data_IF_564671252501
#
_entry.id   IF_564671252501
#
_cell.length_a   1.000
_cell.length_b   1.000
_cell.length_c   1.000
_cell.angle_alpha   90.00
_cell.angle_beta   90.00
_cell.angle_gamma   90.00
#
_symmetry.space_group_name_H-M   'P 1'
#
loop_
_entity.id
_entity.type
_entity.pdbx_description
1 polymer ?
#
# COMPACT_ATOMS: atom_id res chain seq x y z
N UNK A 1 -13.35 -25.30 4.87
CA UNK A 1 -14.40 -24.67 5.55
C UNK A 1 -13.80 -23.23 5.59
N UNK A 2 -13.51 -21.99 5.93
CA UNK A 2 -12.85 -21.16 6.64
C UNK A 2 -13.90 -20.83 7.83
N UNK A 3 -14.12 -21.61 8.92
CA UNK A 3 -15.03 -21.55 10.03
C UNK A 3 -14.87 -19.76 11.24
N UNK A 4 -13.74 -19.05 10.99
CA UNK A 4 -13.41 -17.75 11.18
C UNK A 4 -14.23 -16.71 10.54
N UNK A 5 -14.80 -16.20 11.71
CA UNK A 5 -15.84 -14.99 11.18
C UNK A 5 -14.72 -13.97 11.99
N UNK A 6 -14.10 -13.35 10.63
CA UNK A 6 -13.17 -11.96 10.36
C UNK A 6 -13.71 -10.81 11.09
N UNK A 7 -13.36 -9.83 11.77
CA UNK A 7 -13.83 -8.53 11.78
C UNK A 7 -13.35 -8.26 12.92
N UNK A 8 -14.43 -7.40 13.82
CA UNK A 8 -14.48 -6.96 15.51
C UNK A 8 -14.78 -8.34 16.25
N UNK A 9 -15.55 -9.48 15.67
CA UNK A 9 -15.85 -10.27 16.39
C UNK A 9 -14.54 -11.12 16.89
N UNK A 10 -13.24 -11.08 15.59
CA UNK A 10 -12.43 -11.99 15.79
C UNK A 10 -11.04 -11.70 16.94
N UNK A 11 -11.51 -10.19 17.01
CA UNK A 11 -10.73 -9.91 18.34
C UNK A 11 -11.61 -10.00 19.58
N UNK A 12 -12.70 -10.22 19.62
CA UNK A 12 -13.44 -10.74 20.78
C UNK A 12 -13.32 -11.83 21.35
N UNK A 13 -13.51 -13.02 20.20
CA UNK A 13 -12.48 -14.15 20.47
C UNK A 13 -11.58 -14.44 20.58
N UNK A 14 -10.13 -13.70 20.04
CA UNK A 14 -9.18 -14.32 20.07
C UNK A 14 -8.65 -13.81 21.54
N UNK A 15 -9.36 -12.52 22.17
CA UNK A 15 -8.86 -11.93 23.51
C UNK A 15 -9.67 -12.87 24.31
N UNK A 16 -10.79 -13.74 24.30
CA UNK A 16 -11.59 -13.62 25.01
C UNK A 16 -12.68 -13.48 26.22
N UNK A 17 -12.66 -12.06 25.16
CA UNK A 17 -13.73 -10.62 25.66
C UNK A 17 -15.10 -11.41 26.22
N UNK A 18 -15.75 -10.62 27.05
CA UNK A 18 -17.11 -10.63 27.38
C UNK A 18 -17.93 -10.25 25.87
N UNK A 19 -18.63 -10.80 25.65
CA UNK A 19 -19.34 -10.57 24.50
C UNK A 19 -20.71 -8.86 24.39
N UNK A 20 -20.64 -8.65 25.63
CA UNK A 20 -21.41 -7.33 25.74
C UNK A 20 -19.67 -6.22 25.25
N UNK A 21 -18.42 -6.51 25.43
CA UNK A 21 -17.87 -5.54 24.63
C UNK A 21 -17.50 -5.65 23.43
N UNK A 22 -18.54 -6.49 22.62
CA UNK A 22 -18.29 -6.60 20.63
C UNK A 22 -18.64 -5.05 20.60
N UNK A 23 -20.23 -4.43 21.03
CA UNK A 23 -20.92 -3.07 20.84
C UNK A 23 -19.45 -2.02 21.31
N UNK A 24 -18.98 -1.90 22.46
CA UNK A 24 -17.93 -1.08 23.06
C UNK A 24 -16.93 -0.39 21.78
N UNK A 25 -16.03 -2.06 21.34
CA UNK A 25 -15.36 -2.00 20.46
C UNK A 25 -16.18 -1.42 18.96
N UNK A 26 -17.09 -1.78 18.51
CA UNK A 26 -17.69 -1.05 17.56
C UNK A 26 -17.78 0.22 17.33
N UNK A 27 -18.37 0.78 18.97
CA UNK A 27 -18.26 2.08 19.08
C UNK A 27 -17.45 3.00 19.37
N UNK A 28 -15.83 2.31 19.75
CA UNK A 28 -14.79 3.21 19.37
C UNK A 28 -13.87 3.36 18.34
N UNK A 29 -14.67 2.72 17.31
CA UNK A 29 -14.24 2.72 16.10
C UNK A 29 -14.79 4.10 15.31
N UNK A 30 -16.10 4.44 15.73
CA UNK A 30 -17.07 5.11 15.39
C UNK A 30 -16.86 6.52 16.07
N UNK A 31 -15.71 6.42 16.79
CA UNK A 31 -15.59 8.17 17.49
C UNK A 31 -14.61 8.91 16.43
N UNK A 32 -14.81 10.12 17.09
CA UNK A 32 -14.33 11.25 16.15
C UNK A 32 -13.39 11.39 16.56
N UNK A 33 -12.74 11.15 17.94
CA UNK A 33 -11.92 11.23 18.52
C UNK A 33 -10.65 10.82 18.07
N UNK A 34 -10.34 9.86 17.36
CA UNK A 34 -9.35 8.98 16.41
C UNK A 34 -9.36 10.54 15.38
N UNK A 35 -8.39 10.80 14.99
CA UNK A 35 -7.64 11.91 14.17
C UNK A 35 -6.98 11.20 13.01
N UNK A 36 -7.85 10.65 12.05
CA UNK A 36 -7.06 9.30 11.11
C UNK A 36 -5.82 9.98 10.63
N UNK A 37 -5.66 11.33 9.73
CA UNK A 37 -4.89 11.77 9.18
C UNK A 37 -3.33 12.01 10.39
N UNK A 38 -3.70 12.26 11.20
CA UNK A 38 -2.62 12.53 12.93
C UNK A 38 -2.13 10.96 13.23
N UNK A 39 -3.18 10.21 13.24
CA UNK A 39 -2.53 8.80 13.14
C UNK A 39 -2.01 8.10 12.30
N UNK A 40 -2.37 8.56 10.98
CA UNK A 40 -1.20 8.17 9.98
C UNK A 40 0.38 9.06 9.83
N UNK A 41 0.36 10.16 10.05
CA UNK A 41 1.33 10.39 10.14
C UNK A 41 2.18 10.31 11.36
N UNK A 42 1.60 9.73 12.34
CA UNK A 42 2.41 9.13 13.94
C UNK A 42 2.46 7.93 13.70
N UNK A 43 1.71 7.20 12.87
CA UNK A 43 2.20 5.70 12.60
C UNK A 43 3.66 6.13 11.66
N UNK A 44 3.99 6.97 10.65
CA UNK A 44 4.68 6.97 10.11
C UNK A 44 5.81 7.43 10.71
N UNK A 45 6.01 8.52 11.26
CA UNK A 45 7.25 8.76 12.43
C UNK A 45 7.89 7.32 13.50
N UNK A 46 6.39 6.81 13.72
CA UNK A 46 6.86 5.32 14.51
C UNK A 46 7.73 4.74 13.56
N UNK A 47 7.26 4.14 12.56
CA UNK A 47 8.07 3.15 11.16
C UNK A 47 9.46 4.00 10.97
N UNK A 48 9.37 4.75 10.75
CA UNK A 48 10.92 5.85 10.93
C UNK A 48 11.91 5.74 11.85
N UNK A 49 11.48 5.83 12.90
CA UNK A 49 11.87 5.78 14.20
C UNK A 49 12.43 4.38 14.77
N UNK A 50 11.80 3.06 14.49
CA UNK A 50 11.39 1.92 15.06
C UNK A 50 12.07 0.66 14.03
N UNK A 51 12.31 0.98 12.81
CA UNK A 51 12.60 0.00 11.68
C UNK A 51 14.07 0.30 11.57
N UNK A 52 14.68 -0.67 11.74
CA UNK A 52 16.75 -0.55 11.81
C UNK A 52 16.89 -0.01 10.36
N UNK A 53 16.45 -0.41 8.71
CA UNK A 53 17.28 -0.03 7.82
C UNK A 53 16.00 -0.06 6.80
N UNK A 54 15.41 1.82 6.98
CA UNK A 54 14.70 1.70 6.12
C UNK A 54 15.24 2.04 4.46
N UNK A 55 14.54 1.39 3.08
CA UNK A 55 15.57 1.61 2.24
C UNK A 55 15.80 3.21 1.70
N UNK A 56 17.16 2.98 1.33
CA UNK A 56 17.49 4.29 0.97
C UNK A 56 17.87 3.92 -0.49
N UNK A 57 18.06 5.23 -1.59
CA UNK A 57 19.24 5.32 -3.12
C UNK A 57 18.83 6.43 -3.04
N UNK A 58 20.07 6.98 -3.08
CA UNK A 58 21.06 8.11 -3.26
C UNK A 58 20.22 9.32 -2.12
N UNK A 59 20.73 8.86 -0.76
CA UNK A 59 19.96 9.58 0.18
C UNK A 59 18.63 9.64 0.79
N UNK A 60 17.85 9.34 -0.51
CA UNK A 60 16.02 9.28 -0.65
C UNK A 60 15.89 8.10 -0.22
N UNK A 61 14.47 8.54 0.57
CA UNK A 61 13.92 7.06 0.92
C UNK A 61 12.71 6.33 0.00
N UNK A 62 12.74 5.23 -0.09
CA UNK A 62 11.36 4.44 -1.19
C UNK A 62 10.41 4.29 -0.51
N UNK A 63 9.56 4.51 -1.10
CA UNK A 63 7.62 4.74 -0.66
C UNK A 63 7.34 3.60 -2.36
N UNK A 64 6.64 2.97 -2.07
CA UNK A 64 5.56 2.29 -2.83
C UNK A 64 4.40 2.56 -2.88
N UNK A 65 3.29 3.17 -3.99
CA UNK A 65 1.96 3.11 -4.13
C UNK A 65 1.37 2.35 -4.81
N UNK A 66 -0.34 1.55 -4.48
CA UNK A 66 -1.22 0.99 -5.52
C UNK A 66 -2.32 1.04 -5.01
N UNK A 67 -3.48 0.61 -6.20
CA UNK A 67 -4.32 0.98 -5.73
C UNK A 67 -5.02 -1.06 -5.13
N UNK A 68 -6.00 -0.73 -4.71
CA UNK A 68 -6.68 -2.40 -4.37
C UNK A 68 -8.18 -2.74 -4.39
N UNK A 69 -8.92 -3.46 -4.90
CA UNK A 69 -10.26 -3.25 -4.94
C UNK A 69 -10.32 -4.67 -4.09
N UNK A 70 -11.33 -4.31 -3.46
CA UNK A 70 -11.91 -5.35 -2.30
C UNK A 70 -12.95 -5.47 -2.40
N UNK A 71 -14.20 -6.67 -2.44
CA UNK A 71 -15.16 -7.34 -2.74
C UNK A 71 -15.84 -7.38 -1.49
N UNK A 72 -16.97 -6.34 -1.65
CA UNK A 72 -18.31 -6.42 -0.82
C UNK A 72 -19.57 -6.76 -0.97
N UNK A 73 -20.24 -7.45 -0.27
CA UNK A 73 -21.44 -8.39 -0.71
C UNK A 73 -22.64 -7.32 0.29
N UNK A 74 -22.40 -6.80 0.89
CA UNK A 74 -23.01 -5.69 1.81
C UNK A 74 -24.13 -4.52 1.28
N UNK A 75 -25.20 -4.73 1.11
CA UNK A 75 -26.50 -3.71 0.40
C UNK A 75 -25.85 -2.80 1.09
N UNK A 76 -25.86 -1.90 2.44
CA UNK A 76 -25.98 -0.95 2.97
C UNK A 76 -24.52 -0.69 3.37
N UNK A 77 -23.68 -0.70 2.44
CA UNK A 77 -22.18 0.09 2.89
C UNK A 77 -22.01 1.20 2.41
N UNK A 78 -21.68 1.96 2.83
CA UNK A 78 -21.02 3.48 1.55
C UNK A 78 -19.71 3.58 1.52
N UNK A 79 -20.13 3.74 0.01
CA UNK A 79 -18.85 4.05 -1.14
C UNK A 79 -18.54 2.66 -1.46
N UNK A 80 -19.47 1.71 -1.80
CA UNK A 80 -19.59 0.11 -2.01
C UNK A 80 -20.17 0.83 -3.35
N UNK A 81 -19.55 0.39 -4.81
CA UNK A 81 -19.56 0.56 -6.33
C UNK A 81 -19.47 -0.67 -7.05
N UNK A 82 -20.26 -0.83 -8.22
CA UNK A 82 -19.58 -1.81 -9.48
C UNK A 82 -18.07 -1.31 -9.66
N UNK A 83 -16.90 -1.94 -9.58
CA UNK A 83 -15.43 -2.06 -10.16
C UNK A 83 -15.19 -2.79 -10.82
N UNK A 84 -14.37 -2.67 -11.67
CA UNK A 84 -13.78 -3.33 -13.24
C UNK A 84 -12.47 -3.76 -12.81
N UNK A 85 -12.28 -5.27 -12.50
CA UNK A 85 -10.89 -5.88 -12.29
C UNK A 85 -10.31 -6.03 -13.41
N UNK A 86 -8.76 -5.05 -13.38
CA UNK A 86 -7.94 -4.92 -14.69
C UNK A 86 -7.06 -5.88 -14.93
N UNK A 87 -7.21 -7.07 -14.00
CA UNK A 87 -6.25 -8.17 -13.49
C UNK A 87 -6.78 -9.54 -14.14
N UNK A 88 -5.72 -9.55 -15.59
CA UNK A 88 -6.16 -10.69 -16.64
C UNK A 88 -6.05 -12.05 -15.67
N UNK A 89 -7.19 -12.63 -15.14
CA UNK A 89 -6.86 -13.94 -13.90
C UNK A 89 -8.19 -14.29 -14.67
N UNK A 90 -7.96 -15.81 -15.06
CA UNK A 90 -9.34 -16.40 -15.84
C UNK A 90 -10.20 -17.12 -14.14
N UNK A 91 -9.39 -16.44 -13.13
CA UNK A 91 -10.30 -17.29 -12.09
C UNK A 91 -11.02 -15.88 -10.95
N UNK A 92 -10.58 -15.00 -11.23
CA UNK A 92 -11.48 -13.46 -10.95
C UNK A 92 -12.71 -13.22 -11.59
N UNK A 93 -13.74 -12.73 -10.93
CA UNK A 93 -14.97 -11.61 -11.87
C UNK A 93 -14.10 -10.70 -12.61
N UNK A 94 -14.71 -10.27 -13.72
CA UNK A 94 -14.33 -9.25 -14.39
C UNK A 94 -14.68 -8.07 -13.20
N UNK A 95 -16.15 -7.86 -12.95
CA UNK A 95 -16.37 -7.23 -12.09
C UNK A 95 -16.57 -7.43 -10.51
N UNK A 96 -16.55 -6.87 -9.65
CA UNK A 96 -17.00 -6.61 -8.36
C UNK A 96 -17.82 -5.70 -7.70
N UNK A 97 -18.62 -6.05 -6.99
CA UNK A 97 -18.73 -4.79 -5.80
C UNK A 97 -18.22 -4.59 -4.75
N UNK A 98 -17.66 -3.61 -4.20
CA UNK A 98 -16.33 -3.32 -3.43
C UNK A 98 -15.91 -2.11 -3.55
N UNK A 99 -15.43 -1.73 -2.42
CA UNK A 99 -14.72 -0.82 -2.22
C UNK A 99 -13.03 -0.67 -2.90
N UNK A 100 -12.69 0.38 -3.81
CA UNK A 100 -11.53 0.97 -4.71
C UNK A 100 -10.56 1.46 -3.47
N UNK A 101 -9.59 1.61 -2.94
CA UNK A 101 -8.61 2.07 -2.03
C UNK A 101 -7.32 2.18 -2.99
N UNK A 102 -6.71 3.02 -1.96
CA UNK A 102 -5.20 3.06 -2.63
C UNK A 102 -4.33 3.14 -1.51
N UNK A 103 -3.36 2.45 -1.22
CA UNK A 103 -2.36 2.33 -0.15
C UNK A 103 -0.94 3.19 -0.82
N UNK A 104 -0.29 3.28 0.49
CA UNK A 104 1.02 4.15 0.50
C UNK A 104 1.95 3.18 1.57
N UNK A 105 2.55 2.46 1.22
CA UNK A 105 3.76 1.54 2.01
C UNK A 105 5.06 2.36 1.64
N UNK A 106 6.42 2.16 3.02
CA UNK A 106 7.57 2.20 2.97
C UNK A 106 8.22 0.88 2.65
N UNK A 107 9.52 0.92 1.71
CA UNK A 107 10.10 -0.38 1.64
C UNK A 107 11.19 -0.51 2.97
N UNK A 108 11.47 -1.56 3.38
CA UNK A 108 12.47 -1.73 4.64
C UNK A 108 13.35 -3.05 4.36
N UNK A 109 14.13 -2.25 4.51
CA UNK A 109 15.43 -3.98 4.29
C UNK A 109 15.19 -4.83 5.67
N UNK A 110 15.46 -6.22 4.96
CA UNK A 110 14.85 -6.98 6.26
C UNK A 110 15.47 -8.13 6.13
N UNK A 111 16.99 -8.44 6.71
CA UNK A 111 18.30 -9.35 5.94
C UNK A 111 18.46 -9.39 4.36
N UNK A 112 18.36 -10.54 3.82
CA UNK A 112 18.51 -10.46 2.44
C UNK A 112 17.40 -10.26 1.40
N UNK A 113 15.94 -9.79 2.36
CA UNK A 113 14.68 -9.29 1.92
C UNK A 113 14.36 -7.79 1.45
N UNK A 114 13.41 -7.48 1.45
CA UNK A 114 12.76 -6.35 1.61
C UNK A 114 11.23 -6.01 1.64
N UNK A 115 10.44 -5.29 2.67
CA UNK A 115 9.07 -5.68 3.37
C UNK A 115 8.49 -3.98 2.56
N UNK A 116 7.30 -3.89 2.24
CA UNK A 116 6.57 -2.97 1.93
C UNK A 116 5.83 -2.73 2.91
N UNK A 117 6.32 -2.05 4.22
CA UNK A 117 5.32 -1.88 5.39
C UNK A 117 4.42 -0.66 4.94
N UNK A 118 3.36 -0.96 5.52
CA UNK A 118 2.34 -0.45 5.47
C UNK A 118 1.86 0.72 5.89
N UNK A 119 1.68 2.45 5.43
CA UNK A 119 1.69 3.39 6.25
C UNK A 119 0.28 4.09 6.45
N UNK A 120 -0.71 4.01 5.28
CA UNK A 120 -2.21 4.56 5.15
C UNK A 120 -2.12 3.63 3.99
N UNK A 121 -3.83 3.61 4.16
CA UNK A 121 -4.76 2.91 3.52
C UNK A 121 -6.15 4.07 3.05
N UNK A 122 -6.74 4.17 2.12
CA UNK A 122 -7.90 4.93 2.30
C UNK A 122 -8.47 4.85 0.93
N UNK A 123 -10.06 4.22 1.29
CA UNK A 123 -11.43 4.47 0.69
C UNK A 123 -11.30 5.62 -1.26
N UNK A 124 -10.94 5.70 -1.72
CA UNK A 124 -11.31 6.66 -2.30
C UNK A 124 -12.18 7.01 -3.59
N UNK A 125 -13.17 5.93 -3.91
CA UNK A 125 -13.94 5.78 -4.97
C UNK A 125 -15.82 5.17 -4.45
N UNK A 126 -16.57 6.20 -4.96
CA UNK A 126 -18.02 5.18 -4.69
C UNK A 126 -18.69 5.77 -4.15
N UNK A 127 -17.98 7.76 -3.95
CA UNK A 127 -18.85 9.07 -3.25
C UNK A 127 -18.62 10.16 -3.77
N UNK A 128 -19.54 10.60 -3.95
CA UNK A 128 -19.63 12.17 -4.57
C UNK A 128 -19.81 13.32 -3.52
N UNK A 129 -19.10 13.86 -2.68
CA UNK A 129 -19.59 14.78 -1.99
C UNK A 129 -20.08 16.13 -2.27
N UNK A 130 -19.56 16.63 -3.67
CA UNK A 130 -19.85 18.07 -4.53
C UNK A 130 -19.60 17.60 -6.01
N UNK A 131 -20.85 18.51 -6.75
CA UNK A 131 -20.30 18.26 -8.25
C UNK A 131 -19.00 19.15 -8.27
N UNK A 132 -19.01 19.68 -7.57
CA UNK A 132 -17.86 20.57 -7.66
C UNK A 132 -16.13 19.51 -7.62
N UNK A 133 -15.95 18.63 -7.48
CA UNK A 133 -14.85 17.74 -6.93
C UNK A 133 -14.60 16.63 -8.11
N UNK A 134 -13.44 17.77 -8.65
CA UNK A 134 -12.83 16.95 -10.07
C UNK A 134 -11.52 16.24 -9.42
N UNK A 135 -11.53 15.62 -8.34
CA UNK A 135 -10.04 15.25 -7.94
C UNK A 135 -10.24 13.65 -8.52
N UNK A 136 -9.44 13.43 -9.04
CA UNK A 136 -8.84 11.91 -10.07
C UNK A 136 -8.25 11.05 -8.45
N UNK A 137 -8.13 9.94 -8.90
CA UNK A 137 -7.51 8.85 -8.09
C UNK A 137 -6.16 9.30 -8.22
N UNK A 138 -5.71 10.01 -8.97
CA UNK A 138 -3.80 10.70 -8.68
C UNK A 138 -3.88 11.75 -7.85
N UNK A 139 -4.98 12.75 -8.05
CA UNK A 139 -5.16 13.74 -6.88
C UNK A 139 -5.14 13.14 -5.17
N UNK A 140 -6.00 12.05 -5.56
CA UNK A 140 -6.21 11.36 -3.84
C UNK A 140 -4.97 10.42 -3.09
N UNK A 141 -4.07 10.20 -4.18
CA UNK A 141 -2.69 9.29 -4.08
C UNK A 141 -1.78 10.23 -3.55
N UNK A 142 -1.55 11.59 -4.37
CA UNK A 142 -0.63 12.79 -3.99
C UNK A 142 -1.47 13.41 -2.37
N UNK A 143 -2.55 13.30 -2.45
CA UNK A 143 -3.37 13.37 -0.73
C UNK A 143 -3.16 12.43 -0.29
N UNK A 144 -2.77 11.17 -0.18
CA UNK A 144 -2.37 10.62 0.56
C UNK A 144 -1.13 10.26 1.24
N UNK A 145 -0.30 10.39 0.15
CA UNK A 145 1.20 10.77 0.10
C UNK A 145 1.64 12.11 1.44
N UNK A 146 0.57 12.65 1.00
CA UNK A 146 0.84 14.29 2.06
C UNK A 146 0.02 13.63 3.21
N UNK A 147 -0.36 13.02 3.79
CA UNK A 147 -1.35 12.69 5.03
C UNK A 147 -0.42 11.40 5.42
N UNK A 148 0.54 11.14 4.82
CA UNK A 148 1.36 9.98 5.75
C UNK A 148 2.99 10.90 6.04
N UNK A 149 2.92 11.48 5.68
CA UNK A 149 3.91 12.97 6.03
C UNK A 149 5.30 12.77 6.11
N UNK A 150 5.90 12.35 5.78
CA UNK A 150 7.42 12.00 5.17
C UNK A 150 7.93 12.80 5.25
N UNK A 151 8.95 13.51 5.90
CA UNK A 151 9.78 14.84 5.88
C UNK A 151 10.64 14.49 4.57
N UNK A 152 11.34 13.66 4.66
CA UNK A 152 12.69 12.96 4.13
C UNK A 152 12.28 13.28 2.61
N UNK A 153 13.07 13.59 2.06
CA UNK A 153 12.92 13.38 0.56
C UNK A 153 12.71 12.09 0.05
N UNK A 154 11.71 11.69 -1.00
CA UNK A 154 11.82 10.10 -0.94
C UNK A 154 11.63 9.91 -2.51
N UNK A 155 11.95 8.46 -3.31
CA UNK A 155 11.28 7.82 -4.54
C UNK A 155 10.09 7.07 -4.37
N UNK A 156 8.94 8.03 -5.03
CA UNK A 156 7.50 6.59 -5.33
C UNK A 156 7.58 6.02 -6.39
N UNK A 157 7.57 5.01 -6.46
CA UNK A 157 7.77 3.86 -7.35
C UNK A 157 6.03 3.47 -7.29
N UNK A 158 5.42 3.28 -8.72
CA UNK A 158 4.05 3.35 -8.62
C UNK A 158 3.96 2.44 -9.76
N UNK A 159 2.63 1.52 -10.39
CA UNK A 159 2.72 1.28 -11.30
C UNK A 159 1.91 2.13 -12.13
N UNK A 160 2.12 1.70 -14.10
CA UNK A 160 2.08 2.56 -15.02
C UNK A 160 0.87 3.63 -14.89
N UNK A 161 -0.42 3.86 -14.48
CA UNK A 161 -1.70 4.07 -13.89
C UNK A 161 -1.00 5.40 -13.66
N UNK A 162 -0.11 5.38 -12.80
CA UNK A 162 0.64 6.75 -11.88
C UNK A 162 1.79 7.44 -12.79
N UNK A 163 2.03 7.14 -13.74
CA UNK A 163 2.73 7.66 -14.92
C UNK A 163 1.66 9.05 -15.64
N UNK A 164 1.55 9.78 -14.76
CA UNK A 164 1.12 11.32 -15.39
C UNK A 164 1.72 12.47 -14.76
N UNK A 165 0.99 13.53 -15.21
CA UNK A 165 1.70 14.70 -15.59
C UNK A 165 1.34 14.98 -13.98
N UNK A 166 -0.13 14.51 -13.25
CA UNK A 166 -0.28 15.21 -11.69
C UNK A 166 0.54 15.08 -10.93
N UNK A 167 0.93 13.94 -10.83
CA UNK A 167 1.98 12.31 -10.10
C UNK A 167 3.29 13.18 -10.47
N UNK A 168 4.23 13.69 -11.33
CA UNK A 168 5.11 14.02 -11.43
C UNK A 168 5.01 15.42 -10.95
N UNK A 169 4.01 16.32 -10.97
CA UNK A 169 4.29 17.61 -10.37
C UNK A 169 3.79 17.59 -9.12
N UNK A 170 2.88 16.97 -8.16
CA UNK A 170 2.78 16.99 -7.12
C UNK A 170 3.89 16.35 -6.22
N UNK A 171 4.74 15.23 -6.61
CA UNK A 171 5.86 14.73 -5.68
C UNK A 171 7.37 16.02 -6.56
N UNK A 172 7.39 16.56 -7.57
CA UNK A 172 8.65 17.48 -7.63
C UNK A 172 8.60 18.78 -7.20
N UNK A 173 6.71 19.31 -6.48
CA UNK A 173 6.80 19.87 -5.50
C UNK A 173 7.44 20.48 -4.23
N UNK A 174 7.73 19.16 -3.73
CA UNK A 174 8.58 18.62 -2.51
C UNK A 174 9.53 18.04 -2.72
N UNK A 175 10.20 18.42 -4.20
CA UNK A 175 11.68 17.13 -4.15
C UNK A 175 11.64 16.00 -4.26
N UNK A 176 10.31 15.23 -4.76
CA UNK A 176 10.28 13.76 -4.30
C UNK A 176 10.11 13.26 -5.72
N UNK A 177 10.69 12.30 -6.27
CA UNK A 177 10.82 11.65 -7.58
C UNK A 177 10.09 10.72 -7.95
N UNK A 178 9.62 10.44 -9.16
CA UNK A 178 8.82 8.97 -9.27
C UNK A 178 9.33 7.61 -10.00
N UNK A 179 9.59 6.89 -10.15
CA UNK A 179 9.91 5.28 -10.65
C UNK A 179 8.70 4.83 -11.16
N UNK A 180 8.29 4.37 -12.44
CA UNK A 180 7.14 3.84 -12.62
C UNK A 180 7.64 3.40 -13.76
N UNK A 181 6.43 2.23 -14.55
CA UNK A 181 6.19 1.67 -15.48
C UNK A 181 5.68 2.30 -16.63
N UNK A 182 6.06 2.85 -17.94
CA UNK A 182 5.19 3.47 -19.05
C UNK A 182 4.96 2.79 -20.16
N UNK A 183 3.77 2.77 -20.57
CA UNK A 183 2.80 1.79 -22.10
C UNK A 183 3.84 1.86 -23.03
N UNK A 184 3.95 0.90 -23.75
CA UNK A 184 4.92 0.34 -24.81
C UNK A 184 4.64 1.50 -26.06
N UNK A 185 3.45 1.82 -25.80
CA UNK A 185 3.13 3.01 -26.94
C UNK A 185 3.15 4.35 -26.32
N UNK A 186 4.46 4.16 -25.36
CA UNK A 186 4.81 5.80 -25.21
C UNK A 186 5.27 6.96 -25.91
N UNK A 187 5.25 7.63 -25.71
CA UNK A 187 6.94 8.51 -26.41
C UNK A 187 7.11 10.20 -26.23
N UNK A 188 7.97 10.00 -26.49
CA UNK A 188 8.66 11.08 -25.75
C UNK A 188 9.64 11.78 -26.91
N UNK A 189 10.36 13.02 -26.43
CA UNK A 189 10.62 14.09 -28.04
C UNK A 189 12.36 14.28 -27.21
N UNK A 190 13.09 14.42 -28.26
CA UNK A 190 14.28 15.27 -27.77
C UNK A 190 14.03 16.48 -27.52
N UNK A 191 15.19 17.16 -26.97
CA UNK A 191 14.95 18.58 -26.40
C UNK A 191 15.71 19.24 -27.92
N UNK A 192 14.62 20.48 -27.68
CA UNK A 192 15.14 21.19 -29.07
C UNK A 192 16.17 21.99 -28.49
N UNK A 193 17.15 22.19 -29.51
CA UNK A 193 18.24 23.46 -29.49
C UNK A 193 18.08 24.24 -30.35
N UNK A 194 17.58 25.31 -30.16
CA UNK A 194 17.69 26.29 -30.69
C UNK A 194 19.29 26.52 -31.61
N UNK A 195 18.90 26.59 -33.01
CA UNK A 195 19.92 26.88 -34.24
C UNK A 195 19.50 28.36 -34.61
N UNK A 196 20.36 28.89 -34.73
CA UNK A 196 19.93 31.23 -34.90
C UNK A 196 19.56 31.77 -34.20
N UNK A 197 19.26 32.92 -34.56
CA UNK A 197 18.78 34.34 -33.85
C UNK A 197 17.51 33.86 -33.68
N UNK A 198 16.90 34.16 -31.90
CA UNK A 198 15.55 34.19 -32.10
C UNK A 198 14.27 34.52 -32.75
N UNK A 199 13.50 33.88 -33.07
CA UNK A 199 12.19 34.09 -34.31
C UNK A 199 11.25 34.72 -33.16
N UNK A 200 10.68 35.77 -33.48
CA UNK A 200 9.19 36.17 -32.79
C UNK A 200 8.52 35.41 -32.00
N UNK A 201 7.75 34.88 -31.06
CA UNK A 201 7.20 33.96 -30.51
C UNK A 201 7.20 33.46 -28.91
N UNK A 202 7.48 32.19 -29.28
CA UNK A 202 7.27 31.20 -27.93
C UNK A 202 8.38 30.33 -28.30
N UNK A 203 9.02 29.91 -27.40
CA UNK A 203 10.60 29.00 -28.38
C UNK A 203 9.48 27.87 -27.86
N UNK A 204 10.08 26.85 -29.04
CA UNK A 204 10.01 25.79 -29.59
C UNK A 204 10.74 24.85 -28.24
N UNK A 205 10.11 23.93 -27.98
CA UNK A 205 10.60 23.41 -26.58
C UNK A 205 10.85 21.48 -26.91
N UNK A 206 10.15 21.51 -28.11
CA UNK A 206 9.97 19.96 -28.46
C UNK A 206 10.58 19.60 -29.29
N UNK A 207 11.95 18.89 -30.41
CA UNK A 207 12.54 18.52 -30.73
C UNK A 207 12.05 16.93 -31.24
N UNK A 208 12.94 16.25 -31.87
CA UNK A 208 12.24 14.69 -32.66
C UNK A 208 11.14 14.12 -32.15
N UNK A 209 10.33 13.57 -32.51
CA UNK A 209 9.28 12.75 -31.69
C UNK A 209 9.99 10.86 -31.83
N UNK A 210 9.74 10.54 -30.54
CA UNK A 210 11.03 9.36 -30.20
C UNK A 210 9.64 8.60 -29.83
N UNK A 211 9.28 7.74 -30.78
CA UNK A 211 8.71 6.22 -30.04
C UNK A 211 9.27 5.19 -29.03
N UNK A 212 8.73 5.33 -28.09
CA UNK A 212 9.56 4.08 -27.14
C UNK A 212 9.97 3.26 -27.65
N UNK A 213 9.04 2.65 -28.40
CA UNK A 213 8.61 1.01 -28.84
C UNK A 213 10.06 0.76 -29.72
N UNK A 214 10.56 1.77 -30.60
CA UNK A 214 11.39 1.49 -31.38
C UNK A 214 12.63 1.32 -31.36
N UNK A 215 12.92 2.04 -29.68
CA UNK A 215 14.30 1.70 -29.16
C UNK A 215 14.25 0.11 -28.83
N UNK A 216 13.57 -0.64 -29.06
CA UNK A 216 14.22 -2.71 -28.66
C UNK A 216 14.06 -2.41 -30.29
N UNK A 217 14.05 -2.16 -31.23
CA UNK A 217 14.72 -2.79 -32.04
C UNK A 217 15.78 -2.28 -33.18
N UNK A 218 16.40 -0.99 -32.37
CA UNK A 218 17.66 -0.49 -32.59
C UNK A 218 18.79 -0.97 -31.21
N UNK A 219 19.48 -2.09 -32.02
CA UNK A 219 21.00 -2.72 -30.91
C UNK A 219 21.94 -1.82 -30.30
N UNK A 220 21.41 -0.65 -30.98
CA UNK A 220 22.85 0.23 -30.68
C UNK A 220 22.59 1.07 -29.17
N UNK A 221 23.88 1.56 -28.72
CA UNK A 221 23.97 1.53 -26.99
C UNK A 221 23.23 0.97 -26.05
N UNK A 222 22.78 -0.72 -26.13
CA UNK A 222 22.47 -1.82 -25.40
C UNK A 222 23.87 -2.37 -24.10
N UNK A 223 23.33 -2.32 -23.27
CA UNK A 223 24.32 -2.34 -21.90
C UNK A 223 23.21 -3.75 -21.34
N UNK A 224 24.58 -4.32 -21.08
CA UNK A 224 24.27 -5.51 -20.45
C UNK A 224 24.90 -5.30 -18.93
N UNK A 225 23.88 -5.62 -18.28
CA UNK A 225 24.29 -5.91 -16.40
C UNK A 225 23.38 -7.18 -15.89
N UNK A 226 24.00 -7.86 -14.98
CA UNK A 226 22.93 -8.87 -13.88
C UNK A 226 21.90 -8.20 -13.95
N UNK A 227 21.24 -8.97 -13.50
CA UNK A 227 19.57 -8.66 -13.02
C UNK A 227 19.56 -8.09 -11.68
N UNK A 228 19.19 -6.26 -11.21
CA UNK A 228 19.12 -6.38 -9.74
C UNK A 228 17.56 -6.55 -9.31
N UNK A 229 16.80 -7.25 -10.39
CA UNK A 229 15.69 -7.77 -10.01
C UNK A 229 15.43 -8.52 -8.35
N UNK A 230 14.85 -8.77 -7.10
CA UNK A 230 14.53 -9.49 -6.06
C UNK A 230 14.24 -10.72 -6.39
N UNK A 231 15.12 -11.67 -6.33
CA UNK A 231 15.11 -13.28 -6.10
C UNK A 231 15.89 -13.62 -7.51
N UNK A 232 16.82 -13.18 -8.59
CA UNK A 232 17.53 -13.31 -9.61
C UNK A 232 18.76 -13.79 -9.61
N UNK A 233 18.85 -14.52 -9.79
CA UNK A 233 20.39 -14.85 -9.82
C UNK A 233 21.14 -15.69 -10.76
N UNK A 234 22.10 -15.46 -11.31
CA UNK A 234 22.94 -15.41 -12.78
C UNK A 234 22.02 -15.19 -13.66
N UNK A 235 21.16 -13.97 -13.90
CA UNK A 235 20.40 -13.95 -14.91
C UNK A 235 20.96 -12.40 -15.22
N UNK A 236 21.28 -11.98 -16.83
CA UNK A 236 21.63 -11.02 -17.23
C UNK A 236 20.85 -10.39 -17.93
N UNK A 237 20.66 -8.97 -17.71
CA UNK A 237 19.69 -8.62 -18.73
C UNK A 237 20.39 -7.23 -19.31
N UNK A 238 19.39 -6.54 -20.30
CA UNK A 238 20.11 -6.33 -21.40
C UNK A 238 19.01 -4.54 -21.01
N UNK A 239 19.66 -3.43 -21.35
CA UNK A 239 18.80 -2.43 -21.36
C UNK A 239 19.59 -1.38 -21.62
N UNK A 240 18.76 -0.42 -21.96
CA UNK A 240 19.58 1.31 -22.77
C UNK A 240 18.54 2.19 -22.15
N UNK A 241 19.37 3.54 -21.90
CA UNK A 241 18.92 4.60 -21.26
C UNK A 241 18.99 5.91 -22.14
N UNK A 242 18.15 6.38 -22.04
CA UNK A 242 17.80 7.75 -22.97
C UNK A 242 17.38 8.84 -21.48
N UNK A 243 17.47 10.21 -21.53
CA UNK A 243 17.05 11.05 -21.28
C UNK A 243 16.54 11.82 -22.15
N UNK A 244 15.01 11.93 -22.30
CA UNK A 244 14.19 12.96 -23.35
C UNK A 244 12.87 13.39 -22.95
N UNK A 245 12.82 14.04 -23.43
CA UNK A 245 11.56 15.22 -23.10
C UNK A 245 9.92 14.74 -23.04
N UNK A 246 9.55 14.35 -21.74
CA UNK A 246 8.29 14.08 -21.84
C UNK A 246 7.12 14.83 -21.85
N UNK A 247 6.60 14.76 -22.92
CA UNK A 247 5.65 15.60 -23.12
C UNK A 247 4.14 15.93 -22.20
N UNK A 248 3.93 15.06 -21.57
CA UNK A 248 2.90 15.52 -19.88
C UNK A 248 3.50 16.65 -19.24
N UNK A 249 4.57 15.93 -18.90
CA UNK A 249 5.25 17.61 -17.62
C UNK A 249 6.23 18.56 -18.64
N UNK A 250 6.55 18.22 -19.96
CA UNK A 250 7.39 18.95 -20.75
C UNK A 250 8.54 19.45 -19.78
N UNK A 251 9.14 17.90 -19.79
CA UNK A 251 10.36 17.99 -18.66
C UNK A 251 11.33 17.03 -19.12
N UNK A 252 12.17 16.63 -19.27
CA UNK A 252 13.14 16.01 -19.30
C UNK A 252 12.99 14.81 -18.46
N UNK A 253 12.92 13.47 -18.72
CA UNK A 253 13.08 12.64 -17.63
C UNK A 253 14.07 11.12 -18.13
N UNK A 254 14.44 10.46 -17.22
CA UNK A 254 15.14 9.10 -17.67
C UNK A 254 14.13 8.19 -18.29
N UNK A 255 14.42 7.67 -19.22
CA UNK A 255 13.66 6.53 -19.40
C UNK A 255 14.74 4.90 -19.59
N UNK A 256 14.55 3.77 -18.98
CA UNK A 256 15.17 2.63 -19.11
C UNK A 256 14.41 1.68 -19.83
N UNK A 257 14.58 1.34 -21.15
CA UNK A 257 14.26 0.35 -21.45
C UNK A 257 14.78 -0.91 -21.63
N UNK A 258 14.66 -2.22 -20.73
CA UNK A 258 14.95 -3.34 -20.12
C UNK A 258 14.43 -4.18 -21.33
N UNK A 259 15.56 -5.40 -21.52
CA UNK A 259 14.57 -6.20 -21.88
C UNK A 259 15.16 -8.26 -21.30
N UNK A 260 14.46 -8.42 -20.59
CA UNK A 260 14.67 -9.28 -19.70
C UNK A 260 14.48 -10.97 -20.69
N UNK A 261 15.32 -12.07 -20.18
CA UNK A 261 15.63 -13.17 -21.18
C UNK A 261 14.30 -14.00 -21.05
N UNK A 262 13.66 -14.14 -19.83
CA UNK A 262 12.24 -14.60 -19.46
C UNK A 262 10.91 -13.59 -19.42
N UNK A 263 11.37 -12.76 -18.82
CA UNK A 263 9.97 -11.96 -18.74
C UNK A 263 9.73 -11.17 -19.75
N UNK A 264 9.98 -10.69 -20.95
CA UNK A 264 10.12 -9.92 -22.09
C UNK A 264 10.92 -8.02 -21.50
N UNK A 265 10.02 -7.54 -22.76
CA UNK A 265 10.23 -5.66 -22.51
C UNK A 265 9.47 -4.84 -21.10
N UNK A 266 10.48 -4.13 -20.95
CA UNK A 266 9.84 -3.47 -20.04
C UNK A 266 10.49 -1.99 -20.02
N UNK A 267 9.68 -0.93 -20.52
CA UNK A 267 9.71 0.26 -20.57
C UNK A 267 9.41 1.33 -19.09
N UNK A 268 10.45 1.52 -18.42
CA UNK A 268 10.70 2.57 -17.12
C UNK A 268 10.49 3.74 -17.23
N UNK A 269 10.26 4.45 -16.16
CA UNK A 269 10.68 6.05 -16.57
C UNK A 269 11.05 6.51 -14.64
N UNK A 270 12.21 7.33 -15.10
CA UNK A 270 12.09 7.94 -13.57
C UNK A 270 12.50 9.84 -14.14
N UNK A 271 11.83 10.11 -12.63
CA UNK A 271 11.50 11.50 -13.04
C UNK A 271 13.44 12.25 -12.50
N UNK A 272 14.28 11.46 -11.97
CA UNK A 272 15.51 11.88 -11.73
C UNK A 272 16.55 11.14 -12.84
N UNK A 273 16.97 12.10 -13.37
CA UNK A 273 17.67 11.91 -14.49
C UNK A 273 19.14 11.71 -13.96
N UNK A 274 19.75 11.63 -12.48
CA UNK A 274 20.86 11.34 -12.00
C UNK A 274 21.05 10.27 -11.33
N UNK A 275 19.89 9.41 -11.35
CA UNK A 275 19.73 7.62 -10.55
C UNK A 275 20.21 6.86 -12.10
N UNK A 276 20.76 6.45 -10.99
CA UNK A 276 21.49 4.81 -11.52
C UNK A 276 21.28 4.17 -12.55
N UNK A 277 20.30 3.37 -14.27
CA UNK A 277 19.76 2.66 -14.54
C UNK A 277 19.34 1.57 -14.02
N UNK A 278 20.48 0.37 -13.01
CA UNK A 278 20.38 -0.40 -12.46
C UNK A 278 19.71 0.06 -11.87
N UNK A 279 19.67 0.67 -10.44
CA UNK A 279 19.03 0.95 -9.10
C UNK A 279 17.43 1.30 -9.63
N UNK A 280 16.96 2.38 -10.86
CA UNK A 280 15.94 2.52 -11.31
C UNK A 280 14.92 1.18 -12.28
N UNK A 281 15.62 -0.22 -12.43
CA UNK A 281 15.12 -1.56 -12.48
C UNK A 281 14.81 -2.08 -11.07
N UNK A 282 16.08 -2.03 -10.35
CA UNK A 282 15.86 -2.50 -9.05
C UNK A 282 15.21 -1.76 -8.17
N UNK A 283 14.60 -0.86 -7.97
CA UNK A 283 13.47 -0.10 -7.44
C UNK A 283 12.32 -0.62 -7.96
N UNK A 284 11.69 -0.53 -9.13
CA UNK A 284 10.35 -0.89 -9.83
C UNK A 284 10.35 -2.47 -9.23
N UNK A 285 11.67 -3.29 -9.91
CA UNK A 285 11.64 -4.67 -9.26
C UNK A 285 11.26 -4.89 -7.75
N UNK A 286 11.24 -4.04 -6.81
CA UNK A 286 10.81 -4.08 -5.84
C UNK A 286 9.09 -3.88 -5.83
N UNK A 287 8.67 -2.67 -7.02
CA UNK A 287 7.12 -2.70 -5.95
C UNK A 287 6.24 -4.22 -5.89
N UNK A 288 6.35 -4.77 -6.59
CA UNK A 288 5.61 -6.21 -5.95
C UNK A 288 5.31 -6.13 -4.81
N UNK A 289 6.59 -5.73 -3.69
CA UNK A 289 6.30 -6.26 -2.12
C UNK A 289 5.12 -5.24 -1.57
N UNK A 290 4.38 -4.32 -2.23
CA UNK A 290 3.04 -3.88 -1.94
C UNK A 290 2.13 -4.74 -2.32
N UNK A 291 1.88 -5.61 -3.27
CA UNK A 291 1.22 -6.89 -3.67
C UNK A 291 1.58 -7.80 -2.62
N UNK A 292 2.33 -7.91 -2.17
CA UNK A 292 2.87 -9.49 -1.10
C UNK A 292 2.03 -8.86 -0.10
N UNK A 293 2.17 -7.38 0.29
CA UNK A 293 1.78 -6.97 1.61
C UNK A 293 0.23 -6.80 1.79
N UNK A 294 -0.32 -6.27 0.57
CA UNK A 294 -2.18 -6.89 0.69
C UNK A 294 -2.43 -8.30 0.70
N UNK A 295 -2.07 -8.90 -0.22
CA UNK A 295 -1.75 -10.62 -0.27
C UNK A 295 -2.08 -11.01 1.40
N UNK A 296 -1.28 -10.36 2.00
CA UNK A 296 -1.43 -10.49 4.06
C UNK A 296 -2.33 -9.69 4.95
N UNK A 297 -1.96 -8.34 3.96
CA UNK A 297 -3.32 -7.89 4.61
C UNK A 297 -5.06 -7.95 4.63
N UNK A 298 -5.26 -8.89 2.95
CA UNK A 298 -6.56 -9.17 3.04
C UNK A 298 -6.78 -10.67 3.71
N UNK A 299 -5.16 -11.93 3.73
CA UNK A 299 -5.52 -13.05 4.04
C UNK A 299 -5.38 -13.55 5.73
N UNK A 300 -4.16 -12.58 6.33
CA UNK A 300 -4.02 -12.99 7.67
C UNK A 300 -4.37 -11.76 8.35
N UNK A 301 -4.19 -10.66 7.78
CA UNK A 301 -5.07 -10.04 9.24
C UNK A 301 -6.51 -9.42 9.08
N UNK A 302 -6.91 -9.60 7.78
CA UNK A 302 -8.15 -9.18 7.94
C UNK A 302 -8.63 -7.59 7.75
N UNK A 303 -7.60 -6.75 7.16
CA UNK A 303 -7.29 -5.54 7.27
C UNK A 303 -8.83 -4.94 6.32
N UNK A 304 -9.63 -5.75 6.09
CA UNK A 304 -10.50 -5.19 4.86
C UNK A 304 -11.79 -6.09 5.05
N UNK A 305 -11.96 -6.55 6.42
CA UNK A 305 -12.95 -7.75 6.73
C UNK A 305 -13.89 -6.93 8.08
N UNK A 306 -14.08 -5.76 7.52
CA UNK A 306 -15.00 -5.00 8.60
C UNK A 306 -16.44 -5.34 7.99
N UNK A 307 -17.83 -5.65 9.08
CA UNK A 307 -18.79 -6.04 8.67
C UNK A 307 -20.00 -5.70 9.12
N UNK A 308 -19.37 -3.73 9.59
CA UNK A 308 -20.67 -3.56 10.08
C UNK A 308 -21.35 -2.32 9.08
N UNK A 309 -22.67 -2.45 9.08
CA UNK A 309 -23.23 -1.53 7.42
C UNK A 309 -24.00 -0.05 8.57
N UNK A 310 -24.68 0.49 7.59
CA UNK A 310 -25.50 1.32 7.92
C UNK A 310 -26.94 1.15 7.78
N UNK A 311 -27.24 1.09 8.90
CA UNK A 311 -29.04 0.00 8.84
C UNK A 311 -29.48 1.42 8.28
N UNK A 312 -29.61 2.78 8.21
CA UNK A 312 -30.77 3.60 7.63
C UNK A 312 -30.01 3.86 6.30
N UNK A 313 -29.05 3.42 5.48
CA UNK A 313 -28.72 3.68 4.12
C UNK A 313 -29.54 3.15 2.91
N UNK A 314 -30.03 3.73 1.94
CA UNK A 314 -30.66 3.07 0.46
C UNK A 314 -29.54 2.02 0.42
N UNK A 315 -30.09 0.33 -0.05
CA UNK A 315 -30.16 -0.35 0.11
C UNK A 315 -29.58 -0.53 -1.70
N UNK A 316 -28.10 -0.60 -2.07
CA UNK A 316 -27.51 -0.91 -3.28
C UNK A 316 -28.12 -2.19 -3.79
N UNK A 317 -27.91 -1.93 -5.33
CA UNK A 317 -28.24 -3.03 -6.51
C UNK A 317 -26.52 -3.26 -7.24
N UNK A 318 -26.79 -4.26 -7.73
CA UNK A 318 -25.41 -4.93 -8.13
C UNK A 318 -24.42 -4.10 -9.37
N UNK A 319 -25.73 -3.27 -9.87
CA UNK A 319 -25.03 -2.22 -10.84
C UNK A 319 -24.50 -0.84 -10.18
N UNK A 320 -24.92 -0.59 -9.17
CA UNK A 320 -25.10 0.64 -8.50
C UNK A 320 -23.44 1.36 -9.09
N UNK A 321 -23.71 2.76 -9.21
CA UNK A 321 -22.05 3.04 -9.38
C UNK A 321 -21.98 3.99 -8.17
N UNK A 322 -21.37 5.18 -8.73
CA UNK A 322 -21.31 5.57 -7.31
C UNK A 322 -22.27 6.81 -6.86
N UNK A 323 -22.04 7.34 -5.25
CA UNK A 323 -22.93 7.86 -4.82
C UNK A 323 -23.07 9.06 -4.39
N UNK A 324 -24.46 9.67 -4.83
CA UNK A 324 -24.05 11.17 -4.83
C UNK A 324 -24.53 12.02 -3.87
N UNK A 325 -23.80 11.77 -2.86
CA UNK A 325 -24.21 12.72 -1.20
C UNK A 325 -24.37 13.78 -1.08
N UNK A 326 -23.97 14.80 -2.49
CA UNK A 326 -25.00 16.16 -2.31
C UNK A 326 -26.22 16.39 -2.60
N UNK A 327 -26.85 15.37 -3.11
CA UNK A 327 -28.50 14.90 -3.11
C UNK A 327 -29.13 14.59 -1.76
N UNK A 328 -28.27 14.49 -0.88
CA UNK A 328 -28.89 13.52 0.09
C UNK A 328 -28.93 14.99 1.39
N UNK A 329 -29.92 14.43 2.16
CA UNK A 329 -29.97 15.31 3.20
C UNK A 329 -28.60 15.63 4.20
N UNK A 330 -28.50 16.65 5.17
CA UNK A 330 -27.58 16.67 5.90
C UNK A 330 -27.09 15.54 6.76
N UNK A 331 -28.54 15.25 7.71
CA UNK A 331 -28.27 13.99 8.45
C UNK A 331 -27.75 12.78 7.62
N UNK A 332 -28.21 12.49 6.52
CA UNK A 332 -27.59 11.07 5.53
C UNK A 332 -26.64 11.41 5.80
N UNK A 333 -25.90 12.20 5.24
CA UNK A 333 -24.05 12.64 4.58
C UNK A 333 -23.12 12.62 5.67
N UNK A 334 -24.16 13.19 7.37
CA UNK A 334 -23.19 13.09 8.25
C UNK A 334 -23.17 11.44 8.58
N UNK A 335 -24.25 10.53 8.62
CA UNK A 335 -24.07 9.57 9.02
C UNK A 335 -23.13 8.25 7.90
N UNK A 336 -23.33 8.52 6.64
CA UNK A 336 -22.38 8.28 5.79
C UNK A 336 -20.87 8.46 6.20
N UNK A 337 -20.80 9.48 6.64
CA UNK A 337 -19.20 10.61 6.95
C UNK A 337 -18.82 9.57 8.55
N UNK A 338 -19.53 9.60 9.27
CA UNK A 338 -19.16 8.48 10.43
C UNK A 338 -18.95 7.39 10.25
N UNK A 339 -19.62 6.66 8.81
CA UNK A 339 -19.20 5.20 9.15
C UNK A 339 -18.21 4.77 7.93
N UNK A 340 -17.69 5.96 7.25
CA UNK A 340 -16.65 5.73 6.22
C UNK A 340 -15.32 6.03 7.12
N UNK A 341 -15.14 7.02 8.09
CA UNK A 341 -14.57 7.38 9.31
C UNK A 341 -14.39 6.14 10.22
N UNK A 342 -15.29 5.53 10.36
CA UNK A 342 -14.68 4.04 10.90
C UNK A 342 -14.33 2.77 10.24
N UNK A 343 -14.46 2.82 9.19
CA UNK A 343 -14.28 1.52 7.55
C UNK A 343 -12.77 1.95 7.68
N UNK A 344 -12.30 3.29 7.33
CA UNK A 344 -10.41 3.73 7.56
C UNK A 344 -9.69 3.74 9.32
N UNK A 345 -10.79 3.46 10.14
CA UNK A 345 -10.31 3.59 11.62
C UNK A 345 -10.10 2.07 11.65
N UNK A 346 -10.79 1.05 11.27
CA UNK A 346 -10.75 -0.34 11.38
C UNK A 346 -9.64 -0.68 10.57
N UNK A 347 -9.10 -0.24 8.62
CA UNK A 347 -8.32 -0.04 8.08
C UNK A 347 -7.10 0.32 8.70
N UNK A 348 -7.05 1.19 9.36
CA UNK A 348 -6.02 1.84 9.76
C UNK A 348 -5.17 1.47 10.85
N UNK A 349 -5.88 0.55 11.40
CA UNK A 349 -5.79 -0.30 12.80
C UNK A 349 -4.87 -1.74 12.45
N UNK A 350 -5.41 -2.19 11.66
CA UNK A 350 -4.73 -3.58 11.13
C UNK A 350 -3.58 -2.76 10.07
N UNK A 351 -3.59 -2.07 9.27
CA UNK A 351 -2.10 -2.08 8.86
C UNK A 351 -1.37 -1.25 9.79
N UNK A 352 -1.71 -0.54 10.80
CA UNK A 352 -0.56 -0.41 12.29
C UNK A 352 -0.10 -2.08 12.67
N UNK A 353 -1.04 -2.76 12.71
CA UNK A 353 -1.34 -3.84 13.23
C UNK A 353 0.10 -4.95 12.32
N UNK A 354 -0.15 -5.27 11.15
CA UNK A 354 0.59 -5.67 9.99
C UNK A 354 2.16 -5.03 10.26
N UNK A 355 2.02 -3.52 10.52
CA UNK A 355 3.45 -2.97 10.26
C UNK A 355 4.18 -3.32 11.48
N UNK A 356 3.77 -3.59 12.68
CA UNK A 356 4.11 -4.06 13.73
C UNK A 356 4.77 -5.28 13.73
N UNK A 357 3.95 -6.23 12.87
CA UNK A 357 4.74 -7.75 12.97
C UNK A 357 5.74 -7.83 12.16
N UNK A 358 5.85 -6.62 11.03
CA UNK A 358 6.85 -6.33 9.89
C UNK A 358 8.04 -5.93 10.88
N UNK A 359 7.43 -5.23 11.85
CA UNK A 359 8.90 -4.61 12.88
C UNK A 359 9.69 -5.88 13.68
N UNK A 360 8.41 -6.76 13.95
CA UNK A 360 8.90 -7.99 15.19
C UNK A 360 9.83 -8.59 13.93
N UNK A 361 9.14 -8.89 13.11
CA UNK A 361 10.11 -9.82 11.81
C UNK A 361 11.49 -9.33 11.45
N UNK A 362 11.59 -7.85 11.94
CA UNK A 362 12.42 -7.46 10.96
C UNK A 362 14.15 -7.08 12.51
N UNK A 363 13.47 -6.69 13.34
CA UNK A 363 14.15 -6.10 14.43
C UNK A 363 14.50 -7.67 15.27
N UNK A 364 13.31 -8.39 15.68
CA UNK A 364 13.89 -9.46 16.23
C UNK A 364 13.76 -10.34 15.92
N UNK A 365 13.86 -11.17 14.49
CA UNK A 365 14.02 -11.93 14.18
C UNK A 365 14.14 -13.73 15.31
N UNK A 366 15.35 -13.69 15.54
CA UNK A 366 15.88 -14.77 16.45
C UNK A 366 14.43 -14.88 17.73
N UNK A 367 13.73 -13.34 18.63
CA UNK A 367 13.14 -14.02 19.25
C UNK A 367 11.74 -14.73 18.64
N UNK A 368 11.41 -13.76 17.34
CA UNK A 368 10.17 -14.38 16.61
C UNK A 368 10.67 -15.78 16.16
N UNK A 369 11.36 -16.76 16.04
CA UNK A 369 11.52 -17.87 15.51
C UNK A 369 11.32 -19.06 16.72
N UNK A 370 12.16 -18.46 18.19
CA UNK A 370 12.28 -19.33 18.98
C UNK A 370 11.12 -19.16 19.55
N UNK A 371 9.65 -17.76 19.78
CA UNK A 371 8.67 -18.22 20.01
C UNK A 371 7.44 -18.63 19.53
N UNK A 372 7.70 -19.14 18.00
CA UNK A 372 6.90 -19.46 16.79
C UNK A 372 5.96 -20.94 17.14
N UNK A 373 6.82 -21.78 18.00
CA UNK A 373 6.20 -22.92 18.21
C UNK A 373 5.40 -23.83 17.40
N UNK A 374 6.04 -23.95 16.50
CA UNK A 374 4.70 -24.70 14.95
C UNK A 374 5.41 -24.87 14.16
N UNK A 375 4.81 -25.99 13.21
CA UNK A 375 6.75 -26.39 12.17
C UNK A 375 6.33 -26.19 10.66
N UNK A 376 7.43 -25.44 10.09
CA UNK A 376 7.26 -25.31 8.92
C UNK A 376 8.18 -25.99 8.01
N UNK A 377 8.22 -26.47 6.53
CA UNK A 377 8.66 -27.31 5.98
C UNK A 377 10.02 -26.86 5.69
N UNK A 378 10.19 -25.50 5.20
CA UNK A 378 11.63 -25.45 4.72
C UNK A 378 12.07 -23.76 5.82
N UNK A 379 12.95 -23.78 6.26
CA UNK A 379 13.03 -22.55 6.82
C UNK A 379 14.89 -21.98 6.32
N UNK A 380 14.11 -20.57 5.59
CA UNK A 380 15.31 -20.07 4.91
C UNK A 380 16.68 -19.53 5.72
N UNK A 381 17.79 -19.67 5.96
CA UNK A 381 18.55 -18.72 6.54
C UNK A 381 18.37 -17.49 5.94
N UNK A 382 18.44 -16.27 6.52
CA UNK A 382 18.51 -14.86 6.05
C UNK A 382 17.42 -13.97 4.86
N UNK A 383 16.32 -15.27 5.50
CA UNK A 383 14.70 -14.37 5.27
C UNK A 383 14.07 -14.29 6.76
N UNK A 384 13.47 -12.99 6.67
CA UNK A 384 12.91 -12.54 8.12
C UNK A 384 11.73 -13.59 8.04
N UNK A 385 11.04 -13.93 8.99
CA UNK A 385 9.73 -14.48 9.39
C UNK A 385 8.90 -13.39 8.87
N UNK A 386 7.86 -14.68 8.34
CA UNK A 386 6.67 -13.85 7.42
C UNK A 386 5.63 -13.48 8.53
N UNK A 387 4.59 -12.55 7.87
CA UNK A 387 3.71 -12.16 9.03
C UNK A 387 2.66 -13.50 9.62
N UNK A 388 3.02 -14.64 8.72
CA UNK A 388 2.28 -15.72 9.47
C UNK A 388 2.85 -16.26 11.01
N UNK A 389 4.41 -16.46 10.47
CA UNK A 389 5.39 -17.04 12.08
C UNK A 389 5.23 -15.55 13.12
N UNK A 390 4.95 -14.52 12.57
CA UNK A 390 4.94 -13.26 13.99
C UNK A 390 3.86 -13.48 14.28
N UNK A 391 2.47 -13.95 13.49
CA UNK A 391 1.78 -13.68 14.02
C UNK A 391 1.01 -15.37 15.48
N UNK A 392 1.49 -16.13 14.74
CA UNK A 392 2.02 -17.65 15.59
C UNK A 392 2.27 -17.21 16.98
N UNK A 393 3.58 -16.93 16.63
CA UNK A 393 4.77 -16.84 17.82
C UNK A 393 3.71 -15.61 18.84
N UNK A 394 3.58 -15.04 18.22
CA UNK A 394 2.13 -13.74 19.27
C UNK A 394 0.77 -14.51 20.12
N UNK A 395 0.29 -14.92 19.51
CA UNK A 395 -0.74 -16.48 19.67
C UNK A 395 -0.12 -16.98 20.86
N UNK A 396 1.01 -17.56 20.76
CA UNK A 396 1.41 -18.95 21.68
C UNK A 396 2.23 -18.11 22.91
N UNK A 397 2.96 -16.98 22.66
CA UNK A 397 3.23 -15.75 23.88
C UNK A 397 1.68 -15.34 24.81
N UNK A 398 0.91 -14.88 24.03
CA UNK A 398 -0.32 -14.02 24.64
C UNK A 398 -0.74 -14.61 25.59
N UNK A 399 -0.96 -16.11 26.19
CA UNK A 399 -1.34 -16.06 27.55
C UNK A 399 -0.38 -16.29 28.87
N UNK A 400 0.86 -16.23 28.29
CA UNK A 400 1.95 -15.95 29.12
C UNK A 400 2.46 -14.82 29.56
N UNK A 401 1.86 -13.71 28.29
CA UNK A 401 1.90 -12.02 28.75
C UNK A 401 0.86 -11.95 29.67
N UNK A 402 -0.25 -12.51 29.26
CA UNK A 402 -1.41 -12.15 30.35
C UNK A 402 -1.26 -12.51 31.74
N UNK A 403 -1.02 -13.91 32.14
CA UNK A 403 -0.69 -14.07 33.45
C UNK A 403 0.38 -13.42 34.16
N UNK A 404 1.57 -13.57 33.52
CA UNK A 404 2.97 -13.15 34.54
C UNK A 404 2.45 -11.08 34.29
N UNK A 405 1.67 -10.57 33.49
CA UNK A 405 2.13 -9.14 33.76
C UNK A 405 0.68 -8.66 33.94
N UNK A 406 -0.06 -9.14 34.80
CA UNK A 406 -1.64 -8.76 34.99
C UNK A 406 -1.23 -7.60 36.42
N UNK A 407 -0.59 -7.68 36.73
CA UNK A 407 0.06 -6.46 38.47
C UNK A 407 0.70 -5.47 37.77
N UNK A 408 1.67 -5.28 36.06
CA UNK A 408 2.41 -4.53 36.20
C UNK A 408 2.25 -3.72 34.99
N UNK A 409 1.36 -4.43 34.13
CA UNK A 409 1.42 -3.85 32.72
C UNK A 409 -0.20 -3.44 32.67
N UNK A 410 -0.35 -2.51 32.36
CA UNK A 410 -1.57 -1.75 31.87
C UNK A 410 -2.25 -2.70 30.91
N UNK A 411 -1.90 -3.15 30.10
CA UNK A 411 -2.91 -3.74 28.84
C UNK A 411 -3.16 -5.12 29.28
N UNK A 412 -2.38 -5.99 30.10
CA UNK A 412 -2.24 -6.85 30.50
C UNK A 412 -3.91 -7.07 31.37
N UNK A 413 -3.37 -5.96 32.22
CA UNK A 413 -4.61 -5.60 33.44
C UNK A 413 -5.36 -5.31 32.83
N UNK A 414 -6.05 -4.32 31.63
CA UNK A 414 -7.40 -4.03 30.69
C UNK A 414 -7.70 -5.48 29.91
N UNK A 415 -7.26 -6.60 29.36
CA UNK A 415 -7.78 -7.48 29.04
C UNK A 415 -8.22 -7.96 29.89
N UNK A 416 -7.50 -8.54 30.44
CA UNK A 416 -7.52 -10.00 31.45
C UNK A 416 -9.15 -9.33 32.95
N UNK A 417 -9.60 -8.33 33.17
CA UNK A 417 -10.68 -7.00 33.25
C UNK A 417 -11.83 -7.38 32.73
N UNK A 418 -11.52 -7.65 31.21
CA UNK A 418 -12.84 -8.06 30.31
C UNK A 418 -12.63 -9.00 29.85
N UNK A 419 -11.77 -9.72 30.41
CA UNK A 419 -12.34 -11.57 29.83
C UNK A 419 -13.70 -12.28 30.26
N UNK A 420 -13.81 -13.04 29.88
CA UNK A 420 -15.32 -13.86 30.05
C UNK A 420 -15.14 -15.02 30.84
N UNK A 421 -14.60 -14.87 32.60
CA UNK A 421 -14.43 -16.02 33.37
C UNK A 421 -14.83 -17.20 33.20
N UNK A 422 -16.30 -17.15 32.34
CA UNK A 422 -17.03 -18.62 32.71
C UNK A 422 -16.45 -19.64 31.39
N UNK A 423 -16.46 -19.34 30.32
CA UNK A 423 -15.21 -19.49 29.09
C UNK A 423 -13.77 -19.96 29.23
N UNK A 424 -13.36 -19.56 30.63
CA UNK A 424 -12.17 -19.44 31.41
C UNK A 424 -11.21 -21.28 31.68
N UNK A 425 -11.72 -21.86 31.51
CA UNK A 425 -11.61 -23.42 32.07
C UNK A 425 -10.26 -24.29 31.23
N UNK A 426 -9.60 -23.25 30.64
CA UNK A 426 -8.03 -24.10 29.96
C UNK A 426 -7.07 -22.75 30.25
N UNK A 427 -7.29 -22.23 31.12
CA UNK A 427 -6.08 -21.14 32.05
C UNK A 427 -5.83 -21.44 33.33
N UNK A 428 -6.11 -22.15 34.04
CA UNK A 428 -5.99 -22.36 34.89
C UNK A 428 -5.38 -23.49 35.82
N UNK A 429 -5.28 -25.03 34.70
CA UNK A 429 -4.61 -25.91 35.53
C UNK A 429 -2.77 -25.88 35.04
N UNK A 430 -2.49 -24.36 35.22
CA UNK A 430 -0.64 -24.09 35.29
C UNK A 430 -0.95 -23.37 36.25
N UNK A 431 -1.10 -22.94 37.46
CA UNK A 431 -0.51 -22.57 38.95
C UNK A 431 -0.51 -23.11 39.56
#
# INVERSE_FOLDING_TARGET
>A
MRTELLGVTSIVRALKLRPVLYNKLRDSLHSNAVQLDQLSALWTQAVLRLFPDPLRVNGRRVLVGDGIKVAKSGKKMPGVKLLHQQSDSNTKPEYIMGHSMQAVSILVRAAQSVFAVPLAVRIYEGLVWSNRDRRTLLDKMISLLGIVEVKEPFYFVADAYYAARKIVKGLRDQDNHLVTRQKSTAVAYEQYEEQGPRKRGRPKLYGEKIKLKSLLDDPRDVQCAPSPVYGEENVTIQYRVMNLLWRPCARVVRFVVVIHPRRGTCLLMCTDVTLDPIEIIRLYGLRFKIELSFKQAVHRIGAFAYHFWMQDMKPLTRTSGDQYLHRESLEYRNAVKRKIHAYHVFIQAAIICQGLQNYLAVAFPSHVWNSFGSWLRTVHPGIPPSELVVANALRQSLPEFLVNNTGSHIFAKFIMKRQDTETFEMFSAAA
#
